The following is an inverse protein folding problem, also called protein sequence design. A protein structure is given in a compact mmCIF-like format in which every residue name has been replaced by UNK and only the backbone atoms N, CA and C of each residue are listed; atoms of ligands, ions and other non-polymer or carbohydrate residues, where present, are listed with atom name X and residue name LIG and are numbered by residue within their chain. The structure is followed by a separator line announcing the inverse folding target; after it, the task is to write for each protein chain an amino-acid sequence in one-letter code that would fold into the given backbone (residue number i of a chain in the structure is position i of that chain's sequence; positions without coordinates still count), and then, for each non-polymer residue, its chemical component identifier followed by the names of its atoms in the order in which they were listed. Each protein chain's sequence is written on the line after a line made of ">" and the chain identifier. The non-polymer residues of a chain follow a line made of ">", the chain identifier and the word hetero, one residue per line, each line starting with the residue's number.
data_IF_221215001896
#
_entry.id   IF_221215001896
#
_cell.length_a   1.000
_cell.length_b   1.000
_cell.length_c   1.000
_cell.angle_alpha   90.00
_cell.angle_beta   90.00
_cell.angle_gamma   90.00
#
_symmetry.space_group_name_H-M   'P 1'
#
loop_
_entity.id
_entity.type
_entity.pdbx_description
1 polymer ?
#
# COMPACT_ATOMS: atom_id res chain seq x y z
N UNK A 1 24.91 14.98 -5.71
CA UNK A 1 24.00 15.46 -6.27
C UNK A 1 23.54 17.40 -5.91
N UNK A 2 23.20 17.48 -7.47
CA UNK A 2 22.90 18.68 -7.85
C UNK A 2 21.38 19.24 -7.05
N UNK A 3 20.82 19.80 -6.52
CA UNK A 3 19.71 20.61 -5.58
C UNK A 3 18.93 20.98 -6.94
N UNK A 4 17.19 21.57 -6.61
CA UNK A 4 16.63 21.87 -7.81
C UNK A 4 16.33 23.04 -8.24
N UNK A 5 17.38 24.00 -6.72
CA UNK A 5 17.77 25.57 -7.28
C UNK A 5 19.06 25.78 -8.41
N UNK A 6 20.17 25.23 -8.26
CA UNK A 6 21.01 24.42 -9.19
C UNK A 6 20.61 23.52 -10.17
N UNK A 7 19.85 22.97 -10.44
CA UNK A 7 18.95 22.17 -11.64
C UNK A 7 18.45 23.90 -12.76
N UNK A 8 17.82 24.29 -11.71
CA UNK A 8 17.12 25.47 -12.58
C UNK A 8 18.00 26.66 -12.73
N UNK A 9 19.26 26.60 -12.15
CA UNK A 9 19.91 27.75 -12.07
C UNK A 9 19.78 29.35 -11.69
N UNK A 10 19.18 29.21 -10.14
CA UNK A 10 18.38 30.21 -9.35
C UNK A 10 18.86 30.07 -8.04
N UNK A 11 18.81 31.25 -7.41
CA UNK A 11 18.98 31.09 -6.19
C UNK A 11 17.89 30.40 -5.35
N UNK A 12 17.91 30.30 -4.29
CA UNK A 12 17.24 29.79 -3.27
C UNK A 12 16.15 31.11 -2.70
N UNK A 13 16.45 32.20 -2.38
CA UNK A 13 16.04 33.16 -2.68
C UNK A 13 15.45 33.89 -3.66
N UNK A 14 15.43 33.14 -4.67
CA UNK A 14 14.50 33.42 -6.01
C UNK A 14 13.06 33.58 -6.42
N UNK A 15 12.40 34.84 -6.79
CA UNK A 15 11.39 34.87 -6.67
C UNK A 15 10.34 33.56 -7.86
N UNK A 16 9.10 33.55 -7.49
CA UNK A 16 8.41 32.80 -8.19
C UNK A 16 8.50 33.11 -10.17
N UNK A 17 8.58 34.12 -10.08
CA UNK A 17 8.99 34.87 -11.57
C UNK A 17 10.17 33.84 -12.24
N UNK A 18 11.08 34.44 -11.25
CA UNK A 18 12.57 33.63 -11.98
C UNK A 18 12.75 32.08 -12.06
N UNK A 19 12.04 31.69 -11.22
CA UNK A 19 11.71 29.74 -11.58
C UNK A 19 11.14 29.47 -12.71
N UNK A 20 10.23 30.50 -13.17
CA UNK A 20 8.96 30.38 -14.29
C UNK A 20 9.86 30.23 -15.11
N UNK A 21 11.00 32.10 -15.50
CA UNK A 21 11.60 32.04 -16.43
C UNK A 21 12.81 31.44 -17.05
N UNK A 22 13.49 30.93 -15.50
CA UNK A 22 14.68 29.45 -15.81
C UNK A 22 13.88 28.39 -16.62
N UNK A 23 13.17 27.98 -16.07
CA UNK A 23 12.49 26.90 -16.22
C UNK A 23 11.98 26.63 -18.01
N UNK A 24 11.63 28.05 -18.38
CA UNK A 24 11.20 28.26 -19.92
C UNK A 24 12.63 28.34 -20.59
N UNK A 25 13.52 28.87 -20.02
CA UNK A 25 14.95 28.42 -21.15
C UNK A 25 15.44 27.68 -21.18
N UNK A 26 15.81 26.96 -19.68
CA UNK A 26 15.82 25.74 -19.95
C UNK A 26 15.33 24.47 -20.80
N UNK A 27 13.95 24.08 -21.01
CA UNK A 27 13.06 23.82 -21.75
C UNK A 27 13.27 23.91 -22.76
N UNK A 28 13.43 25.38 -23.71
CA UNK A 28 13.69 25.73 -25.07
C UNK A 28 14.77 25.04 -25.68
N UNK A 29 15.73 25.17 -24.75
CA UNK A 29 17.36 24.53 -24.78
C UNK A 29 17.37 23.20 -24.88
N UNK A 30 16.35 22.09 -24.21
CA UNK A 30 16.42 20.94 -23.91
C UNK A 30 15.50 19.89 -24.46
N UNK A 31 14.58 20.93 -25.03
CA UNK A 31 13.30 20.21 -25.79
C UNK A 31 13.86 18.83 -26.85
N UNK A 32 13.25 17.56 -26.38
CA UNK A 32 13.12 16.49 -27.33
C UNK A 32 13.30 17.02 -28.78
N UNK A 33 12.34 17.57 -29.09
CA UNK A 33 12.02 18.16 -30.69
C UNK A 33 12.76 18.72 -31.50
N UNK A 34 13.82 20.02 -30.76
CA UNK A 34 14.65 20.57 -30.97
C UNK A 34 16.14 20.29 -30.46
N UNK A 35 16.53 19.58 -29.66
CA UNK A 35 17.48 19.05 -29.51
C UNK A 35 18.08 17.51 -29.93
N UNK A 36 18.87 17.10 -30.72
CA UNK A 36 19.22 15.82 -31.05
C UNK A 36 20.35 15.14 -30.02
N UNK A 37 20.56 15.74 -29.24
CA UNK A 37 22.07 15.76 -28.13
C UNK A 37 20.70 14.57 -26.69
N UNK A 38 21.91 13.15 -26.53
CA UNK A 38 21.30 12.16 -26.00
C UNK A 38 21.29 12.73 -24.49
N UNK A 39 22.30 13.71 -23.93
CA UNK A 39 22.02 14.16 -23.03
C UNK A 39 20.95 15.04 -22.49
N UNK A 40 20.43 15.89 -23.16
CA UNK A 40 19.40 16.95 -22.95
C UNK A 40 17.82 16.47 -22.88
N UNK A 41 17.55 14.96 -22.96
CA UNK A 41 16.88 13.87 -22.09
C UNK A 41 16.89 13.84 -20.80
N UNK A 42 17.65 13.79 -20.30
CA UNK A 42 18.11 13.87 -18.80
C UNK A 42 17.87 15.04 -18.61
N UNK A 43 18.41 15.99 -19.14
CA UNK A 43 18.48 17.34 -18.37
C UNK A 43 17.02 17.97 -18.46
N UNK A 44 15.96 17.41 -19.24
CA UNK A 44 14.40 18.04 -19.36
C UNK A 44 14.09 17.48 -18.28
N UNK A 45 14.23 15.98 -17.94
CA UNK A 45 13.66 15.57 -17.28
C UNK A 45 13.90 16.17 -15.81
N UNK A 46 15.46 16.13 -15.17
CA UNK A 46 15.86 17.14 -14.11
C UNK A 46 15.25 18.10 -13.73
N UNK A 47 15.06 19.17 -14.94
CA UNK A 47 14.72 20.66 -15.21
C UNK A 47 12.86 20.57 -14.52
N UNK A 48 12.23 19.56 -15.74
CA UNK A 48 10.88 19.40 -15.17
C UNK A 48 10.52 18.94 -13.38
N UNK A 49 11.43 18.06 -13.50
CA UNK A 49 11.06 17.58 -11.71
C UNK A 49 11.68 19.27 -10.64
N UNK A 50 12.74 19.42 -10.85
CA UNK A 50 12.78 20.40 -10.39
C UNK A 50 12.15 21.75 -10.12
N UNK A 51 11.22 22.01 -11.45
CA UNK A 51 10.19 23.19 -11.45
C UNK A 51 9.06 22.65 -10.75
N UNK A 52 8.30 21.26 -11.08
CA UNK A 52 7.34 20.71 -10.45
C UNK A 52 7.40 20.67 -9.36
N UNK A 53 8.90 20.61 -8.07
CA UNK A 53 9.53 21.09 -6.64
C UNK A 53 8.84 22.53 -6.31
N UNK A 54 9.27 22.80 -6.94
CA UNK A 54 9.80 23.99 -6.81
C UNK A 54 8.66 25.33 -7.09
N UNK A 55 7.74 25.22 -7.73
CA UNK A 55 6.47 26.57 -8.38
C UNK A 55 5.73 25.94 -7.39
N UNK A 56 5.42 24.87 -7.00
CA UNK A 56 4.45 24.58 -5.39
C UNK A 56 4.96 25.42 -4.40
N UNK A 57 4.44 26.70 -3.69
CA UNK A 57 4.80 26.87 -2.38
C UNK A 57 4.57 26.07 -1.46
N UNK A 58 3.72 25.08 -1.32
CA UNK A 58 3.53 24.30 -0.46
C UNK A 58 4.93 23.02 -0.58
N UNK A 59 4.79 22.85 -1.90
CA UNK A 59 6.07 21.73 -2.40
C UNK A 59 7.52 22.73 -1.76
N UNK A 60 7.53 23.61 -2.23
CA UNK A 60 8.74 24.48 -2.36
C UNK A 60 9.28 24.63 -0.50
N UNK A 61 8.56 25.08 0.47
CA UNK A 61 8.49 24.93 1.20
C UNK A 61 8.64 23.68 2.12
N UNK A 62 8.54 22.54 2.06
CA UNK A 62 8.86 21.15 2.70
C UNK A 62 10.27 20.69 2.31
N UNK A 63 10.01 20.71 0.78
CA UNK A 63 11.74 20.66 0.07
C UNK A 63 13.25 21.70 0.80
N UNK A 64 12.14 23.03 1.40
CA UNK A 64 13.32 23.79 2.10
C UNK A 64 13.79 23.05 3.47
N UNK A 65 12.36 22.55 3.63
CA UNK A 65 12.95 22.22 5.42
C UNK A 65 14.13 20.90 4.96
N UNK A 66 13.57 20.03 4.17
CA UNK A 66 14.37 19.11 3.95
C UNK A 66 15.71 19.38 3.69
N UNK A 67 16.11 20.20 2.87
CA UNK A 67 17.43 20.92 2.30
C UNK A 67 18.34 21.14 3.51
N UNK A 68 17.62 22.23 4.49
CA UNK A 68 17.45 22.71 5.60
C UNK A 68 18.25 21.36 6.76
N UNK A 69 17.44 20.13 7.05
CA UNK A 69 17.87 18.90 7.67
C UNK A 69 18.91 18.44 7.02
N UNK A 70 19.08 18.68 6.44
CA UNK A 70 20.20 17.57 5.74
C UNK A 70 21.83 18.61 5.56
N UNK A 71 21.86 20.09 5.55
CA UNK A 71 22.73 20.80 5.74
C UNK A 71 22.84 20.64 7.52
N UNK A 72 22.51 20.85 8.28
CA UNK A 72 22.34 20.77 9.59
C UNK A 72 22.86 19.61 10.21
N UNK A 73 22.66 17.98 9.26
CA UNK A 73 23.64 16.77 9.73
C UNK A 73 24.62 16.74 9.37
N UNK A 74 24.88 17.60 7.86
CA UNK A 74 25.97 17.36 7.31
C UNK A 74 27.08 18.10 8.35
N UNK A 75 26.73 19.64 8.85
CA UNK A 75 27.35 20.30 9.57
C UNK A 75 27.61 19.41 11.43
N UNK A 76 26.44 18.30 11.66
CA UNK A 76 27.22 18.33 12.96
C UNK A 76 27.93 16.97 12.78
N UNK A 77 28.03 16.07 11.20
CA UNK A 77 28.97 14.99 11.10
C UNK A 77 30.32 15.88 10.76
N UNK A 78 30.41 17.06 10.02
CA UNK A 78 31.61 17.57 10.32
C UNK A 78 32.43 17.87 11.19
N UNK A 79 31.37 19.08 12.14
CA UNK A 79 31.70 19.15 13.79
C UNK A 79 32.18 17.72 14.71
N UNK A 80 31.31 17.00 13.92
CA UNK A 80 32.18 15.61 15.02
C UNK A 80 33.55 15.23 14.81
N UNK A 81 33.45 15.12 13.34
CA UNK A 81 35.00 14.58 12.72
C UNK A 81 35.70 15.85 13.14
N UNK A 82 35.54 17.10 13.22
CA UNK A 82 36.82 17.92 13.42
C UNK A 82 37.03 17.81 15.08
N UNK A 83 36.20 17.45 16.20
CA UNK A 83 35.97 17.52 17.16
C UNK A 83 36.93 15.90 17.85
N UNK A 84 36.82 15.05 16.80
CA UNK A 84 37.46 13.79 16.65
C UNK A 84 38.71 14.18 16.58
N UNK A 85 39.38 15.02 15.63
CA UNK A 85 40.66 15.44 15.10
C UNK A 85 41.47 16.33 16.31
N UNK A 86 40.27 17.12 17.25
CA UNK A 86 41.20 17.89 18.28
C UNK A 86 41.27 17.33 19.35
N UNK A 87 40.58 16.15 19.91
CA UNK A 87 40.61 15.05 20.95
C UNK A 87 41.75 14.73 20.75
N UNK A 88 42.73 14.77 19.80
CA UNK A 88 44.33 13.82 19.73
C UNK A 88 45.07 14.77 19.35
N UNK A 89 45.12 15.88 20.24
CA UNK A 89 45.78 16.89 20.24
C UNK A 89 47.33 16.68 21.71
N UNK A 90 47.02 15.71 21.99
CA UNK A 90 48.27 15.24 23.13
C UNK A 90 49.03 14.51 22.15
N UNK A 91 50.94 14.38 22.63
CA UNK A 91 51.62 14.12 22.12
C UNK A 91 52.05 12.68 22.31
N UNK A 92 51.04 11.55 21.90
CA UNK A 92 51.20 10.22 21.92
C UNK A 92 52.85 10.09 21.95
N UNK A 93 53.31 8.94 22.40
CA UNK A 93 54.13 8.11 21.61
C UNK A 93 53.54 7.65 20.48
N UNK A 94 54.93 8.29 19.29
CA UNK A 94 54.51 7.78 17.87
C UNK A 94 53.60 6.62 17.86
N UNK A 95 52.41 6.30 17.39
CA UNK A 95 51.41 5.17 17.43
C UNK A 95 52.38 5.00 16.04
N UNK A 96 53.30 3.88 16.41
CA UNK A 96 53.95 3.02 14.79
C UNK A 96 52.83 3.19 14.11
N UNK A 97 53.37 3.57 12.62
CA UNK A 97 52.35 3.72 11.60
C UNK A 97 51.42 2.24 11.06
N UNK A 98 50.28 2.36 11.54
CA UNK A 98 49.78 1.18 11.52
C UNK A 98 49.88 0.80 10.34
N UNK A 99 50.60 -0.48 10.17
CA UNK A 99 51.05 -0.94 8.91
C UNK A 99 49.12 -0.98 7.99
N UNK A 100 48.74 -0.57 7.09
CA UNK A 100 47.60 -0.72 6.75
C UNK A 100 47.91 -2.08 6.14
N UNK A 101 46.58 -3.05 7.27
CA UNK A 101 46.96 -4.69 7.11
C UNK A 101 46.59 -5.30 5.20
N UNK A 102 47.12 -5.89 4.50
CA UNK A 102 46.97 -5.88 3.45
C UNK A 102 45.37 -6.49 3.21
N UNK A 103 44.58 -6.29 2.32
CA UNK A 103 43.03 -6.84 2.69
C UNK A 103 42.93 -8.34 2.96
N UNK A 104 43.89 -8.80 1.72
CA UNK A 104 44.37 -10.40 2.25
C UNK A 104 44.72 -10.95 3.71
N UNK A 105 44.50 -10.38 4.66
CA UNK A 105 45.09 -10.96 6.23
C UNK A 105 44.06 -10.04 6.75
N UNK A 106 42.94 -9.40 6.52
CA UNK A 106 41.60 -9.18 7.13
C UNK A 106 40.52 -9.84 6.55
N UNK A 107 40.89 -10.39 5.41
CA UNK A 107 40.02 -11.21 4.73
C UNK A 107 40.05 -13.31 5.15
N UNK A 108 41.81 -13.30 5.43
CA UNK A 108 42.10 -14.34 6.34
C UNK A 108 41.53 -14.63 7.79
N UNK A 109 41.41 -13.13 8.16
CA UNK A 109 40.91 -13.03 9.81
C UNK A 109 39.44 -13.11 9.60
N UNK A 110 38.52 -12.40 8.56
CA UNK A 110 37.06 -13.07 8.11
C UNK A 110 36.82 -14.28 8.32
N UNK A 111 37.42 -15.30 7.73
CA UNK A 111 37.13 -16.63 7.13
C UNK A 111 37.68 -17.29 8.53
N UNK A 112 38.44 -16.73 9.10
CA UNK A 112 38.71 -17.60 10.84
C UNK A 112 37.62 -17.21 11.97
N UNK A 113 37.19 -16.03 12.00
CA UNK A 113 36.04 -15.68 12.70
C UNK A 113 34.79 -16.14 12.56
N UNK A 114 34.34 -16.44 11.31
CA UNK A 114 33.35 -17.59 10.57
C UNK A 114 33.67 -19.13 10.91
N UNK A 115 34.56 -18.99 10.82
CA UNK A 115 34.98 -20.92 11.35
C UNK A 115 35.25 -21.25 12.82
N UNK A 116 35.38 -20.12 13.50
CA UNK A 116 34.86 -20.18 15.10
C UNK A 116 33.95 -19.86 15.47
N UNK A 117 32.50 -20.04 14.67
CA UNK A 117 31.29 -19.69 14.94
C UNK A 117 31.10 -18.25 15.73
N UNK A 118 32.22 -17.16 15.31
CA UNK A 118 31.88 -15.96 15.97
C UNK A 118 30.94 -15.13 14.87
N UNK A 119 29.58 -15.41 14.67
CA UNK A 119 28.75 -14.71 13.53
C UNK A 119 28.93 -13.56 13.15
N UNK A 120 28.24 -12.99 14.79
CA UNK A 120 27.80 -11.17 14.40
C UNK A 120 29.52 -10.69 14.46
N UNK A 121 30.31 -10.89 14.48
CA UNK A 121 31.93 -10.30 14.48
C UNK A 121 32.10 -10.27 12.78
N UNK A 122 31.95 -11.62 12.82
CA UNK A 122 32.59 -12.32 11.63
C UNK A 122 31.19 -11.40 10.35
N UNK A 123 30.22 -11.15 10.53
CA UNK A 123 28.71 -10.22 10.06
C UNK A 123 29.50 -8.79 10.55
N UNK A 124 29.66 -8.72 11.51
CA UNK A 124 30.22 -6.64 11.27
C UNK A 124 32.02 -6.47 10.34
N UNK A 125 32.71 -7.57 10.32
CA UNK A 125 33.73 -7.48 9.47
C UNK A 125 33.36 -7.88 8.29
N UNK A 126 32.39 -8.29 7.76
CA UNK A 126 32.12 -8.79 6.26
C UNK A 126 31.68 -7.08 5.83
N UNK A 127 30.82 -6.86 6.48
CA UNK A 127 30.40 -5.20 6.40
C UNK A 127 31.23 -4.60 5.83
N UNK A 128 32.12 -4.15 6.70
CA UNK A 128 32.96 -3.35 6.94
C UNK A 128 34.04 -3.55 5.27
N UNK A 129 34.65 -4.50 5.48
CA UNK A 129 35.23 -5.42 4.42
C UNK A 129 34.62 -4.82 3.07
N UNK A 130 33.15 -5.20 2.61
CA UNK A 130 32.91 -4.62 1.39
C UNK A 130 32.75 -3.42 1.25
N UNK A 131 32.42 -2.62 2.06
CA UNK A 131 32.70 -1.08 2.15
C UNK A 131 34.18 -0.99 1.66
N UNK A 132 35.21 -1.31 2.67
CA UNK A 132 36.50 -1.08 1.94
C UNK A 132 37.14 -1.70 0.55
N UNK A 133 36.49 -2.95 0.45
CA UNK A 133 37.07 -3.31 -0.80
C UNK A 133 35.55 -4.07 -1.53
N UNK A 134 34.74 -3.40 -2.01
CA UNK A 134 33.67 -3.86 -2.86
C UNK A 134 33.95 -4.82 -3.80
N UNK A 135 34.52 -5.21 -4.10
CA UNK A 135 35.01 -6.20 -5.31
C UNK A 135 35.68 -7.44 -4.88
N UNK A 136 35.70 -7.42 -3.56
CA UNK A 136 35.98 -8.86 -3.02
C UNK A 136 35.30 -9.93 -3.33
N UNK A 137 35.06 -11.33 -3.16
CA UNK A 137 34.03 -12.01 -3.44
C UNK A 137 33.51 -12.57 -1.72
N UNK A 138 34.70 -12.72 -1.22
CA UNK A 138 34.74 -13.67 -0.02
C UNK A 138 34.02 -13.29 0.79
N UNK A 139 33.70 -11.80 1.64
CA UNK A 139 32.70 -11.12 2.31
C UNK A 139 31.47 -11.17 2.06
N UNK A 140 30.86 -10.81 0.75
CA UNK A 140 29.96 -11.86 0.39
C UNK A 140 28.99 -12.53 0.86
N UNK A 141 30.55 -14.37 0.08
CA UNK A 141 30.18 -15.66 0.62
C UNK A 141 29.61 -15.66 2.34
N UNK A 142 30.47 -14.92 2.98
CA UNK A 142 30.49 -15.72 4.23
C UNK A 142 29.20 -14.78 4.71
N UNK A 143 28.53 -13.51 4.65
CA UNK A 143 27.85 -13.19 4.58
C UNK A 143 26.60 -13.31 4.46
N UNK A 144 26.46 -14.64 3.22
CA UNK A 144 25.25 -14.77 2.62
C UNK A 144 25.11 -16.22 3.48
N UNK A 145 26.21 -16.84 3.63
CA UNK A 145 25.84 -18.34 4.62
C UNK A 145 25.43 -17.73 6.32
N UNK A 146 25.94 -16.49 7.06
CA UNK A 146 25.13 -16.12 8.15
C UNK A 146 23.90 -15.35 7.56
N UNK A 147 23.49 -14.65 7.14
CA UNK A 147 22.11 -14.91 6.15
C UNK A 147 20.91 -15.71 5.90
N UNK A 148 22.04 -16.96 5.25
CA UNK A 148 21.18 -18.36 5.45
C UNK A 148 20.16 -18.78 6.42
N UNK A 149 21.42 -18.80 7.59
CA UNK A 149 21.39 -19.92 9.16
C UNK A 149 20.37 -18.95 9.19
N UNK A 150 20.35 -17.66 9.36
CA UNK A 150 19.05 -16.64 10.06
C UNK A 150 17.81 -17.06 9.09
N UNK A 151 18.01 -18.08 8.39
CA UNK A 151 16.41 -18.13 7.63
C UNK A 151 15.99 -16.87 6.42
N UNK A 152 16.65 -16.08 6.64
CA UNK A 152 16.54 -14.49 5.44
C UNK A 152 17.09 -14.79 4.14
N UNK A 153 16.75 -16.08 3.87
CA UNK A 153 16.81 -16.80 2.20
C UNK A 153 17.11 -15.69 0.96
N UNK A 154 16.17 -14.58 0.94
CA UNK A 154 16.38 -14.02 0.23
C UNK A 154 17.53 -13.29 -0.09
N UNK A 155 18.07 -12.26 1.06
CA UNK A 155 19.38 -11.55 1.29
C UNK A 155 20.19 -12.67 1.11
N UNK A 156 20.43 -13.62 1.58
CA UNK A 156 21.46 -14.43 1.46
C UNK A 156 21.62 -14.49 -0.17
N UNK A 157 20.16 -15.24 -0.74
CA UNK A 157 20.29 -15.54 -2.24
C UNK A 157 21.30 -13.55 -3.00
N UNK A 158 20.81 -12.95 -2.49
CA UNK A 158 21.62 -11.43 -2.94
C UNK A 158 23.01 -11.15 -3.19
N UNK A 159 23.14 -11.81 -1.78
CA UNK A 159 24.91 -11.99 -1.75
C UNK A 159 25.41 -13.38 -2.25
N UNK A 160 25.06 -13.93 -2.53
CA UNK A 160 25.67 -15.44 -3.35
C UNK A 160 25.69 -14.73 -4.65
N UNK A 161 24.36 -13.69 -5.35
CA UNK A 161 24.89 -13.50 -6.72
C UNK A 161 26.14 -12.26 -6.70
N UNK A 162 26.41 -11.84 -5.56
CA UNK A 162 27.66 -11.00 -5.54
C UNK A 162 28.60 -11.78 -5.89
N UNK A 163 28.67 -12.74 -4.28
CA UNK A 163 29.65 -13.49 -4.53
C UNK A 163 30.10 -13.88 -5.89
N UNK A 164 29.19 -14.61 -6.46
CA UNK A 164 29.34 -15.30 -7.80
C UNK A 164 29.80 -14.52 -8.93
N UNK A 165 29.80 -13.35 -9.09
CA UNK A 165 29.68 -11.95 -9.97
C UNK A 165 31.51 -11.54 -9.54
N UNK A 166 31.86 -11.72 -8.53
CA UNK A 166 33.17 -11.47 -8.27
C UNK A 166 33.83 -12.45 -8.44
N UNK A 167 34.10 -13.77 -8.26
CA UNK A 167 34.79 -14.59 -8.21
C UNK A 167 33.97 -15.74 -9.14
N UNK A 168 33.94 -15.90 -10.21
CA UNK A 168 33.25 -16.17 -11.59
C UNK A 168 33.71 -17.88 -11.36
N UNK A 169 34.69 -18.08 -11.17
CA UNK A 169 35.41 -19.65 -11.50
C UNK A 169 35.08 -20.29 -9.95
N UNK A 170 33.83 -19.81 -8.58
CA UNK A 170 33.77 -20.50 -7.89
C UNK A 170 31.85 -21.04 -8.21
N UNK A 171 32.38 -22.17 -8.69
CA UNK A 171 30.92 -22.69 -8.63
C UNK A 171 29.75 -23.01 -7.67
N UNK A 172 30.80 -22.63 -6.14
CA UNK A 172 29.72 -23.17 -5.07
C UNK A 172 28.74 -21.67 -4.75
N UNK A 173 29.16 -20.59 -5.14
CA UNK A 173 28.42 -19.42 -5.12
C UNK A 173 26.88 -19.37 -6.21
N UNK A 174 27.43 -20.17 -7.18
CA UNK A 174 26.53 -20.21 -8.27
C UNK A 174 25.40 -21.18 -7.45
N UNK A 175 25.94 -22.45 -7.60
CA UNK A 175 24.73 -23.44 -6.85
C UNK A 175 24.23 -22.64 -5.85
N UNK A 176 24.90 -21.99 -4.92
CA UNK A 176 23.90 -21.45 -3.64
C UNK A 176 23.08 -20.93 -3.89
N UNK A 177 23.36 -19.64 -4.91
CA UNK A 177 22.46 -18.65 -5.27
C UNK A 177 21.18 -19.29 -5.69
N UNK A 178 21.05 -20.25 -6.85
CA UNK A 178 20.28 -20.77 -7.41
C UNK A 178 19.30 -21.82 -6.68
N UNK A 179 20.06 -22.77 -5.36
CA UNK A 179 19.26 -22.89 -4.21
C UNK A 179 18.63 -22.28 -3.55
N UNK A 180 18.98 -21.23 -3.08
CA UNK A 180 18.47 -19.91 -2.33
C UNK A 180 17.52 -19.53 -3.30
N UNK A 181 17.42 -19.11 -4.65
CA UNK A 181 16.16 -18.39 -5.66
C UNK A 181 14.69 -19.37 -5.50
N UNK A 182 15.10 -20.68 -5.57
CA UNK A 182 13.64 -21.53 -5.63
C UNK A 182 13.33 -21.55 -4.36
N UNK A 183 14.31 -21.32 -3.18
CA UNK A 183 13.26 -21.52 -1.31
C UNK A 183 12.93 -20.35 -1.54
N UNK A 184 13.37 -19.30 -1.64
CA UNK A 184 12.78 -17.90 -1.35
C UNK A 184 11.40 -17.76 -2.18
N UNK A 185 11.51 -18.15 -3.63
CA UNK A 185 10.23 -17.80 -4.20
C UNK A 185 9.00 -18.81 -3.59
N UNK A 186 9.14 -20.29 -3.20
CA UNK A 186 8.42 -20.60 -2.57
C UNK A 186 7.89 -19.95 -1.36
N UNK A 187 8.82 -19.46 -0.37
CA UNK A 187 8.12 -18.68 1.08
C UNK A 187 7.08 -17.91 0.55
N UNK A 188 7.86 -16.87 -0.39
CA UNK A 188 7.32 -15.63 -0.71
C UNK A 188 6.14 -15.76 -1.63
N UNK A 189 5.95 -16.95 -2.31
CA UNK A 189 4.58 -17.26 -2.47
C UNK A 189 3.34 -17.60 -1.21
N UNK A 190 4.21 -18.59 -0.62
CA UNK A 190 3.21 -19.17 0.45
C UNK A 190 2.45 -17.85 1.11
N UNK A 191 3.64 -17.10 1.88
CA UNK A 191 3.58 -15.85 2.79
C UNK A 191 2.24 -14.72 1.65
N UNK A 192 3.00 -14.55 0.62
CA UNK A 192 1.89 -13.86 -0.11
C UNK A 192 0.31 -14.10 -0.57
N UNK A 193 0.00 -15.75 -1.00
CA UNK A 193 -1.29 -16.32 -1.01
C UNK A 193 -2.05 -16.05 0.65
N UNK A 194 -1.00 -16.59 1.73
CA UNK A 194 -1.66 -16.34 2.92
C UNK A 194 -2.46 -14.74 3.49
N UNK A 195 -1.61 -13.71 3.05
CA UNK A 195 -1.52 -12.01 3.41
C UNK A 195 -2.56 -12.15 2.51
N UNK A 196 -2.98 -12.47 1.24
CA UNK A 196 -3.78 -11.82 0.14
C UNK A 196 -4.95 -12.39 0.61
N UNK A 197 -5.34 -13.93 1.51
CA UNK A 197 -6.57 -14.76 1.35
C UNK A 197 -7.01 -13.67 2.82
N UNK A 198 -5.94 -13.62 3.95
CA UNK A 198 -6.38 -12.96 4.86
C UNK A 198 -6.74 -11.09 4.62
N UNK A 199 -6.29 -10.84 3.68
CA UNK A 199 -6.59 -9.52 3.54
C UNK A 199 -7.93 -9.32 2.97
N UNK A 200 -8.74 -10.62 2.14
CA UNK A 200 -9.96 -10.43 1.33
C UNK A 200 -10.85 -11.24 2.98
N UNK A 201 -10.86 -12.12 3.18
CA UNK A 201 -11.38 -12.69 4.26
C UNK A 201 -12.16 -11.81 5.79
N UNK A 202 -10.74 -11.24 6.36
CA UNK A 202 -11.06 -10.56 7.55
C UNK A 202 -12.06 -8.76 7.24
N UNK A 203 -12.32 -8.43 5.91
CA UNK A 203 -13.36 -7.75 6.26
C UNK A 203 -15.16 -8.38 6.07
N UNK A 204 -15.13 -9.44 5.66
CA UNK A 204 -16.15 -10.49 5.52
C UNK A 204 -16.31 -10.95 6.52
N UNK A 205 -15.25 -11.14 7.73
CA UNK A 205 -15.58 -11.98 9.43
C UNK A 205 -16.42 -10.56 9.84
N UNK A 206 -15.98 -9.02 9.48
CA UNK A 206 -16.54 -8.19 9.86
C UNK A 206 -17.77 -8.03 9.80
N UNK A 207 -17.99 -8.01 8.52
CA UNK A 207 -19.50 -7.58 8.27
C UNK A 207 -20.85 -8.85 8.94
N UNK A 208 -19.66 -10.02 8.93
CA UNK A 208 -20.84 -11.23 9.55
C UNK A 208 -21.20 -10.94 11.04
N UNK A 209 -19.85 -10.67 11.87
CA UNK A 209 -19.90 -10.09 13.19
C UNK A 209 -21.55 -9.02 13.24
N UNK A 210 -20.79 -7.90 12.94
CA UNK A 210 -21.89 -6.84 12.85
C UNK A 210 -23.16 -7.14 12.91
N UNK A 211 -23.82 -8.00 11.42
CA UNK A 211 -24.36 -8.16 11.20
C UNK A 211 -25.34 -9.25 12.22
N UNK A 212 -24.84 -9.79 12.66
CA UNK A 212 -25.02 -10.73 14.22
C UNK A 212 -25.26 -10.17 14.97
N UNK A 213 -24.42 -9.20 15.15
CA UNK A 213 -24.79 -8.44 16.41
C UNK A 213 -26.00 -7.13 16.50
N UNK A 214 -26.00 -6.69 15.12
CA UNK A 214 -27.46 -6.26 15.02
C UNK A 214 -28.52 -6.95 14.86
N UNK A 215 -28.22 -7.90 14.34
CA UNK A 215 -29.85 -9.43 14.37
C UNK A 215 -30.09 -9.43 16.37
N UNK A 216 -28.76 -9.92 17.12
CA UNK A 216 -29.12 -9.81 18.72
C UNK A 216 -29.79 -8.51 18.95
N UNK A 217 -28.98 -7.51 18.81
CA UNK A 217 -29.86 -6.34 18.90
C UNK A 217 -31.55 -6.31 18.88
N UNK A 218 -31.71 -6.73 17.72
CA UNK A 218 -33.09 -6.02 17.41
C UNK A 218 -34.00 -7.09 17.78
N UNK A 219 -33.55 -8.03 18.73
CA UNK A 219 -34.48 -9.49 19.32
C UNK A 219 -34.37 -8.93 21.02
N UNK A 220 -33.53 -8.21 21.39
CA UNK A 220 -33.81 -7.76 23.03
C UNK A 220 -33.97 -6.04 22.87
N UNK A 221 -34.08 -5.53 21.79
CA UNK A 221 -34.42 -4.39 21.99
C UNK A 221 -35.82 -3.94 22.17
N UNK A 222 -36.55 -2.99 23.15
CA UNK A 222 -37.89 -2.86 23.40
C UNK A 222 -37.84 -1.55 22.90
N UNK A 223 -38.29 -0.77 21.57
CA UNK A 223 -38.07 0.67 20.97
C UNK A 223 -39.69 0.97 20.88
N UNK A 224 -40.05 2.05 20.69
CA UNK A 224 -41.39 2.99 20.52
C UNK A 224 -41.50 2.76 18.51
N UNK A 225 -41.97 2.42 18.20
CA UNK A 225 -42.77 2.98 16.81
C UNK A 225 -41.69 4.21 16.41
N UNK A 226 -41.92 4.60 15.73
CA UNK A 226 -40.91 6.20 14.85
C UNK A 226 -42.09 6.68 14.22
N UNK A 227 -43.04 5.82 13.51
CA UNK A 227 -44.27 6.43 12.71
C UNK A 227 -45.42 5.45 13.07
N UNK A 228 -45.99 5.26 14.52
CA UNK A 228 -47.11 4.74 14.88
C UNK A 228 -48.73 4.86 13.63
N UNK A 229 -48.62 6.03 13.42
CA UNK A 229 -50.07 6.94 12.28
C UNK A 229 -49.87 5.96 10.94
N UNK A 230 -49.11 5.30 10.63
CA UNK A 230 -48.67 4.89 8.71
C UNK A 230 -48.70 3.87 9.03
N UNK A 231 -49.49 2.90 8.30
CA UNK A 231 -49.98 1.53 8.76
C UNK A 231 -48.93 0.80 7.71
N UNK A 232 -48.08 0.87 6.51
CA UNK A 232 -47.02 0.23 6.03
C UNK A 232 -45.19 0.69 6.71
N UNK A 233 -45.43 1.39 7.90
CA UNK A 233 -44.20 1.59 8.40
C UNK A 233 -44.74 1.57 10.10
N UNK A 234 -45.56 1.52 10.59
CA UNK A 234 -46.39 1.46 11.91
C UNK A 234 -45.54 0.82 12.65
N UNK A 235 -44.53 -0.21 12.99
CA UNK A 235 -43.70 -0.90 13.61
C UNK A 235 -42.09 -0.84 13.61
N UNK A 236 -41.57 0.58 12.39
CA UNK A 236 -40.49 0.65 12.18
C UNK A 236 -39.73 1.31 13.16
N UNK A 237 -38.77 1.09 14.10
CA UNK A 237 -38.33 1.52 15.44
C UNK A 237 -37.29 2.35 14.62
N UNK A 238 -36.38 3.02 15.59
CA UNK A 238 -35.25 3.87 15.29
C UNK A 238 -34.52 3.21 15.17
N UNK A 239 -33.94 1.47 15.94
CA UNK A 239 -32.96 0.73 16.11
C UNK A 239 -33.09 0.16 14.61
N UNK A 240 -34.29 -0.65 14.11
CA UNK A 240 -34.48 -1.46 12.95
C UNK A 240 -33.77 -0.65 11.73
N UNK A 241 -33.90 0.97 11.56
CA UNK A 241 -33.08 1.68 10.43
C UNK A 241 -31.92 1.50 11.21
N UNK A 242 -31.19 2.55 12.50
CA UNK A 242 -29.98 1.76 12.48
C UNK A 242 -29.38 1.05 12.00
N UNK A 243 -29.53 -0.27 12.75
CA UNK A 243 -28.95 -1.75 12.32
C UNK A 243 -29.16 -1.89 10.50
N UNK A 244 -29.81 -1.44 10.24
CA UNK A 244 -29.80 -1.67 8.83
C UNK A 244 -29.18 -0.65 7.94
N UNK A 245 -28.92 0.10 8.46
CA UNK A 245 -27.76 1.33 7.66
C UNK A 245 -26.46 1.04 8.11
N UNK A 246 -26.19 0.70 9.54
CA UNK A 246 -24.81 0.27 9.88
C UNK A 246 -24.38 -1.06 9.20
N UNK A 247 -25.42 -1.94 9.33
CA UNK A 247 -25.31 -3.57 8.65
C UNK A 247 -25.05 -3.29 7.11
N UNK A 248 -25.96 -2.29 6.63
CA UNK A 248 -25.56 -2.02 5.03
C UNK A 248 -24.37 -1.27 5.15
N UNK A 249 -23.90 -0.27 5.35
CA UNK A 249 -22.24 0.44 5.26
C UNK A 249 -21.65 -0.84 5.66
N UNK A 250 -21.39 -1.33 6.27
CA UNK A 250 -20.55 -2.61 6.92
C UNK A 250 -20.42 -3.50 5.36
N UNK A 251 -21.33 -4.12 5.12
CA UNK A 251 -21.59 -4.60 3.90
C UNK A 251 -20.92 -4.46 2.73
N UNK A 252 -21.46 -3.20 2.32
CA UNK A 252 -21.09 -2.76 1.59
C UNK A 252 -19.42 -2.05 1.41
N UNK A 253 -18.71 -1.82 2.58
CA UNK A 253 -17.27 -1.66 2.50
C UNK A 253 -16.34 -2.74 2.66
N UNK A 254 -17.14 -3.72 3.66
CA UNK A 254 -16.49 -5.10 3.53
C UNK A 254 -16.25 -5.73 1.75
N UNK A 255 -17.19 -5.66 1.44
CA UNK A 255 -17.27 -6.29 0.08
C UNK A 255 -16.52 -5.78 -0.59
N UNK A 256 -16.46 -3.99 -1.10
CA UNK A 256 -15.19 -3.19 -1.46
C UNK A 256 -14.23 -3.52 -1.09
N UNK A 257 -13.49 -3.43 0.39
CA UNK A 257 -12.01 -3.84 0.51
C UNK A 257 -11.32 -5.02 0.30
N UNK A 258 -12.53 -6.07 0.53
CA UNK A 258 -12.16 -7.55 0.29
C UNK A 258 -12.09 -7.56 -0.87
N UNK A 259 -12.18 -6.80 -2.46
CA UNK A 259 -11.93 -7.16 -4.05
C UNK A 259 -12.78 -8.16 -4.51
N UNK A 260 -14.10 -7.85 -3.20
CA UNK A 260 -15.36 -8.97 -4.08
C UNK A 260 -16.22 -8.25 -4.97
N UNK A 261 -16.13 -6.80 -5.00
CA UNK A 261 -16.92 -5.89 -5.85
C UNK A 261 -16.18 -5.52 -6.40
N UNK A 262 -16.48 -4.57 -8.08
CA UNK A 262 -15.72 -3.91 -8.87
C UNK A 262 -15.62 -2.38 -8.57
N UNK A 263 -14.49 -1.54 -9.00
CA UNK A 263 -15.00 -0.11 -8.54
C UNK A 263 -16.49 0.57 -9.12
N UNK A 264 -17.05 0.72 -8.09
CA UNK A 264 -18.30 1.85 -8.15
C UNK A 264 -18.73 2.46 -9.61
N UNK A 265 -17.66 3.11 -9.52
CA UNK A 265 -17.77 4.09 -10.94
C UNK A 265 -17.77 3.25 -12.46
N UNK A 266 -16.67 2.26 -12.08
CA UNK A 266 -16.85 0.94 -13.96
C UNK A 266 -17.75 0.35 -13.54
N UNK A 267 -18.82 0.52 -12.61
CA UNK A 267 -20.32 -0.29 -12.65
C UNK A 267 -21.73 0.76 -12.51
N UNK A 268 -21.04 1.83 -12.92
CA UNK A 268 -22.59 2.84 -12.87
C UNK A 268 -22.42 3.12 -14.42
N UNK A 269 -21.13 3.41 -14.87
CA UNK A 269 -20.96 3.91 -16.45
C UNK A 269 -20.47 2.73 -17.28
N UNK A 270 -21.00 2.25 -18.52
CA UNK A 270 -20.28 1.86 -19.13
C UNK A 270 -18.97 2.34 -20.28
N UNK A 271 -18.23 2.19 -21.10
CA UNK A 271 -17.32 2.95 -21.86
C UNK A 271 -17.37 3.78 -23.08
N UNK A 272 -19.02 3.69 -23.07
CA UNK A 272 -19.79 4.75 -23.62
C UNK A 272 -20.11 6.06 -23.07
N UNK A 273 -20.09 6.44 -22.19
CA UNK A 273 -20.33 7.09 -20.93
C UNK A 273 -22.29 6.96 -20.61
N UNK A 274 -22.90 5.96 -21.23
CA UNK A 274 -24.55 5.21 -20.75
C UNK A 274 -24.27 4.99 -19.30
N UNK A 275 -25.57 5.39 -18.69
CA UNK A 275 -25.77 4.48 -17.35
C UNK A 275 -25.96 3.11 -18.02
N UNK A 276 -25.57 2.16 -16.70
CA UNK A 276 -25.10 0.87 -17.17
C UNK A 276 -26.60 0.58 -16.96
N UNK A 277 -27.04 -0.86 -17.43
CA UNK A 277 -28.31 -1.51 -16.67
C UNK A 277 -28.47 -1.83 -15.64
N UNK A 278 -27.36 -1.88 -14.63
CA UNK A 278 -26.86 -2.00 -13.15
C UNK A 278 -27.32 -0.96 -12.12
N UNK A 279 -26.66 0.14 -12.37
CA UNK A 279 -26.77 1.84 -12.54
C UNK A 279 -28.38 1.74 -12.18
N UNK A 280 -29.25 1.84 -13.37
CA UNK A 280 -30.61 2.10 -13.14
C UNK A 280 -31.58 0.82 -12.77
N UNK A 281 -31.05 -0.30 -12.11
CA UNK A 281 -31.33 -1.03 -11.27
C UNK A 281 -30.98 -0.36 -9.35
N UNK A 282 -30.54 0.26 -9.55
CA UNK A 282 -30.08 0.84 -8.20
C UNK A 282 -31.09 1.75 -8.03
N UNK A 283 -31.23 2.43 -9.00
CA UNK A 283 -32.41 3.56 -8.39
C UNK A 283 -34.28 2.81 -7.70
N UNK A 284 -34.33 1.75 -9.08
CA UNK A 284 -35.54 0.86 -8.10
C UNK A 284 -35.33 0.16 -7.33
N UNK A 285 -34.30 -0.18 -6.65
CA UNK A 285 -33.83 -0.97 -5.07
C UNK A 285 -33.33 0.11 -4.26
N UNK A 286 -33.63 1.37 -4.52
CA UNK A 286 -33.92 2.24 -3.87
C UNK A 286 -35.44 2.37 -3.17
N UNK A 287 -36.45 1.82 -4.27
CA UNK A 287 -37.92 2.02 -3.96
C UNK A 287 -38.43 0.67 -3.25
N UNK A 288 -38.08 -0.35 -3.92
CA UNK A 288 -38.03 -1.46 -3.86
C UNK A 288 -37.06 -2.95 -4.08
N UNK A 289 -36.46 -3.19 -3.29
CA UNK A 289 -35.16 -3.75 -3.57
C UNK A 289 -35.61 -5.57 -3.93
N UNK A 290 -36.91 -5.73 -3.28
CA UNK A 290 -37.25 -6.84 -3.76
C UNK A 290 -37.55 -6.96 -5.77
N UNK A 291 -38.02 -5.90 -5.68
CA UNK A 291 -38.49 -5.80 -7.17
C UNK A 291 -37.29 -5.49 -7.84
N UNK A 292 -36.55 -4.76 -7.60
CA UNK A 292 -35.11 -4.91 -8.33
C UNK A 292 -34.40 -6.16 -8.51
N UNK A 293 -34.34 -6.79 -7.53
CA UNK A 293 -33.77 -8.10 -7.14
C UNK A 293 -34.47 -9.51 -8.30
N UNK A 294 -35.44 -9.02 -8.68
CA UNK A 294 -36.22 -9.91 -9.41
C UNK A 294 -35.97 -9.48 -10.81
N UNK A 295 -35.91 -8.32 -10.85
CA UNK A 295 -35.90 -7.69 -12.50
C UNK A 295 -34.39 -7.87 -12.31
N UNK A 296 -33.39 -7.97 -11.86
CA UNK A 296 -32.17 -8.52 -11.86
C UNK A 296 -31.95 -10.12 -12.33
N UNK A 297 -32.03 -10.75 -12.03
CA UNK A 297 -32.93 -12.00 -11.45
C UNK A 297 -32.93 -12.06 -13.45
N UNK A 298 -34.24 -11.25 -13.36
CA UNK A 298 -35.18 -12.08 -15.01
C UNK A 298 -34.31 -11.35 -16.42
N UNK A 299 -33.32 -10.20 -15.97
CA UNK A 299 -32.62 -9.84 -17.17
C UNK A 299 -31.17 -10.88 -17.08
N UNK A 300 -30.93 -11.25 -16.05
CA UNK A 300 -29.06 -11.91 -16.03
C UNK A 300 -30.06 -13.38 -16.84
N UNK A 301 -30.94 -14.08 -16.74
CA UNK A 301 -31.34 -14.84 -16.81
C UNK A 301 -31.90 -15.31 -18.17
N UNK A 302 -32.50 -14.05 -18.59
CA UNK A 302 -32.53 -13.63 -20.31
C UNK A 302 -31.41 -13.03 -21.20
N UNK A 303 -30.73 -12.74 -20.60
CA UNK A 303 -29.42 -12.57 -21.05
C UNK A 303 -27.81 -13.48 -21.34
N UNK A 304 -28.29 -14.12 -20.50
CA UNK A 304 -27.55 -15.44 -20.09
C UNK A 304 -26.26 -15.10 -19.29
N UNK A 305 -26.26 -13.48 -18.39
CA UNK A 305 -24.98 -13.25 -18.06
C UNK A 305 -25.29 -12.49 -17.35
N UNK A 306 -24.59 -12.45 -16.19
CA UNK A 306 -24.40 -11.97 -14.85
C UNK A 306 -23.47 -11.29 -14.61
N UNK A 307 -23.53 -9.90 -13.83
CA UNK A 307 -22.88 -8.81 -13.26
C UNK A 307 -22.08 -9.65 -11.82
N UNK A 308 -20.98 -10.17 -11.73
CA UNK A 308 -20.73 -10.67 -10.21
C UNK A 308 -20.78 -9.93 -9.30
N UNK A 309 -20.35 -8.33 -9.24
CA UNK A 309 -20.45 -7.41 -8.35
C UNK A 309 -21.64 -7.13 -8.09
N UNK A 310 -22.75 -6.96 -8.98
CA UNK A 310 -23.99 -6.65 -8.94
C UNK A 310 -25.10 -8.05 -8.32
N UNK A 311 -24.40 -9.49 -8.79
CA UNK A 311 -24.91 -10.40 -7.77
C UNK A 311 -24.79 -10.23 -6.46
N UNK A 312 -22.94 -10.12 -5.94
CA UNK A 312 -22.65 -10.63 -4.61
C UNK A 312 -23.13 -9.46 -3.65
N UNK A 313 -23.41 -8.25 -4.43
CA UNK A 313 -23.84 -6.99 -3.57
C UNK A 313 -25.36 -7.76 -2.79
N UNK A 314 -26.44 -7.57 -4.75
CA UNK A 314 -28.09 -7.77 -4.56
C UNK A 314 -28.07 -9.09 -2.98
N UNK A 315 -27.22 -9.88 -3.65
CA UNK A 315 -27.23 -11.44 -2.52
C UNK A 315 -27.01 -11.51 -1.20
N UNK A 316 -26.07 -10.37 -0.94
CA UNK A 316 -25.31 -10.04 0.31
C UNK A 316 -26.32 -9.16 1.08
N UNK A 317 -27.35 -7.97 0.53
CA UNK A 317 -28.72 -7.40 1.05
C UNK A 317 -29.88 -8.42 1.25
N UNK A 318 -30.07 -9.39 -0.01
CA UNK A 318 -30.78 -10.09 0.21
C UNK A 318 -30.89 -11.40 1.68
N UNK A 319 -30.10 -11.56 1.92
CA UNK A 319 -29.63 -12.75 2.80
C UNK A 319 -29.49 -12.21 4.57
N UNK A 320 -28.77 -10.46 4.29
CA UNK A 320 -29.16 -9.85 5.35
C UNK A 320 -30.25 -9.46 5.89
N UNK A 321 -31.11 -9.08 4.84
CA UNK A 321 -32.54 -8.75 4.78
C UNK A 321 -33.14 -9.98 5.59
N UNK A 322 -32.86 -10.95 5.09
CA UNK A 322 -33.99 -11.76 5.97
C UNK A 322 -33.22 -12.50 6.93
N UNK A 323 -31.98 -12.38 7.38
CA UNK A 323 -31.76 -12.70 8.97
C UNK A 323 -32.13 -12.17 9.52
N UNK A 324 -32.21 -10.24 9.45
CA UNK A 324 -33.06 -9.18 10.36
C UNK A 324 -34.47 -9.41 10.45
N UNK A 325 -34.82 -10.04 9.35
CA UNK A 325 -36.24 -10.54 9.42
C UNK A 325 -36.70 -11.57 10.64
N UNK A 326 -35.98 -12.91 10.42
CA UNK A 326 -36.16 -13.61 11.24
C UNK A 326 -35.55 -13.41 12.69
N UNK A 327 -34.87 -12.65 13.07
CA UNK A 327 -34.13 -11.91 14.12
C UNK A 327 -35.33 -11.02 14.65
N UNK A 328 -36.17 -10.12 13.88
CA UNK A 328 -37.45 -9.48 14.10
C UNK A 328 -38.79 -10.63 14.84
N UNK A 329 -38.87 -11.56 14.33
CA UNK A 329 -39.92 -12.50 14.13
C UNK A 329 -40.59 -12.69 15.65
N UNK A 330 -39.72 -12.67 16.31
CA UNK A 330 -39.24 -12.90 18.39
C UNK A 330 -40.51 -11.63 18.85
N UNK A 331 -39.57 -10.44 18.27
CA UNK A 331 -39.94 -8.85 18.62
C UNK A 331 -41.15 -9.09 19.19
N UNK A 332 -41.19 -8.41 19.68
CA UNK A 332 -43.20 -7.76 20.46
C UNK A 332 -43.46 -6.41 19.45
N UNK A 333 -41.94 -5.60 19.40
CA UNK A 333 -42.62 -4.73 19.30
C UNK A 333 -42.35 -4.31 17.48
N UNK A 334 -41.80 -5.14 16.97
CA UNK A 334 -41.47 -5.43 15.23
C UNK A 334 -42.42 -6.28 14.64
N UNK A 335 -42.45 -5.93 13.77
CA UNK A 335 -43.13 -6.40 12.44
C UNK A 335 -41.92 -6.99 11.57
N UNK A 336 -41.84 -8.49 11.27
CA UNK A 336 -41.31 -9.08 10.69
C UNK A 336 -41.30 -8.80 9.26
N UNK A 337 -42.71 -8.68 8.79
CA UNK A 337 -43.09 -8.59 7.29
C UNK A 337 -42.68 -6.98 6.83
N UNK A 338 -42.90 -5.94 8.07
CA UNK A 338 -42.30 -4.59 7.79
C UNK A 338 -40.70 -4.38 7.07
N UNK A 339 -39.66 -5.20 8.17
CA UNK A 339 -38.87 -5.28 7.90
C UNK A 339 -37.98 -6.21 6.81
N UNK A 340 -38.70 -7.09 6.17
CA UNK A 340 -38.34 -7.81 5.16
C UNK A 340 -38.71 -6.82 4.07
N UNK A 341 -39.89 -6.20 4.38
CA UNK A 341 -40.17 -4.92 2.69
C UNK A 341 -39.08 -3.86 2.58
N UNK A 342 -38.96 -3.13 3.85
CA UNK A 342 -38.24 -1.94 4.12
C UNK A 342 -36.85 -2.21 4.33
N UNK A 343 -36.26 -3.32 4.89
CA UNK A 343 -35.11 -3.53 5.72
C UNK A 343 -33.96 -3.36 4.33
N UNK A 344 -34.41 -4.19 3.42
CA UNK A 344 -33.96 -4.46 1.92
C UNK A 344 -33.38 -3.08 1.22
N UNK A 345 -34.15 -2.26 1.50
CA UNK A 345 -34.21 -0.60 0.36
C UNK A 345 -33.07 0.01 1.36
N UNK A 346 -32.95 0.21 2.90
CA UNK A 346 -32.17 1.05 3.80
C UNK A 346 -31.06 0.34 3.42
N UNK A 347 -30.73 -0.92 3.82
CA UNK A 347 -29.68 -1.67 3.81
C UNK A 347 -28.88 -1.57 2.38
N UNK A 348 -29.84 -1.75 1.40
CA UNK A 348 -28.98 -1.35 0.06
C UNK A 348 -28.62 -0.52 -0.13
N UNK A 349 -29.34 1.07 0.36
CA UNK A 349 -28.32 2.40 -0.30
C UNK A 349 -27.34 2.15 0.83
N UNK A 350 -27.33 2.10 2.12
CA UNK A 350 -26.21 2.26 3.15
C UNK A 350 -25.21 1.63 2.41
N UNK A 351 -26.02 0.37 1.86
CA UNK A 351 -24.70 -0.58 1.29
C UNK A 351 -23.61 0.10 -0.07
N UNK A 352 -24.77 0.98 -0.72
CA UNK A 352 -23.85 1.55 -1.90
C UNK A 352 -23.41 2.82 -1.41
N UNK A 353 -23.38 3.58 -0.12
CA UNK A 353 -22.44 4.72 0.52
C UNK A 353 -21.66 3.76 1.11
N UNK A 354 -21.36 3.06 1.54
CA UNK A 354 -20.00 1.80 2.34
C UNK A 354 -19.57 1.63 1.21
N UNK A 355 -19.21 1.19 -0.19
CA UNK A 355 -19.26 0.52 -1.15
C UNK A 355 -18.25 1.86 -1.98
N UNK A 356 -18.90 3.03 -2.03
CA UNK A 356 -18.43 4.62 -2.35
C UNK A 356 -17.29 4.83 -1.97
N UNK A 357 -17.29 5.15 -0.64
CA UNK A 357 -16.31 5.31 0.65
C UNK A 357 -15.54 4.30 0.16
N UNK A 358 -15.22 3.46 0.83
CA UNK A 358 -14.41 2.15 0.96
C UNK A 358 -13.67 2.06 -0.80
N UNK A 359 -14.30 2.53 -2.02
CA UNK A 359 -13.46 2.69 -3.18
C UNK A 359 -12.86 4.28 -3.49
N UNK A 360 -13.51 4.79 -2.81
CA UNK A 360 -12.49 6.72 -2.85
C UNK A 360 -11.25 6.19 -1.99
N UNK A 361 -11.44 5.29 -0.81
CA UNK A 361 -9.85 5.53 -0.13
C UNK A 361 -9.42 4.41 -0.38
N UNK A 362 -9.94 3.72 -1.55
CA UNK A 362 -8.61 2.49 -2.38
C UNK A 362 -8.05 3.26 -3.59
N UNK A 363 -8.67 4.36 -3.81
CA UNK A 363 -8.26 4.50 -5.04
C UNK A 363 -7.04 5.92 -5.06
N UNK A 364 -7.66 6.77 -3.58
CA UNK A 364 -6.02 7.56 -2.55
C UNK A 364 -4.71 6.79 -2.27
N UNK A 365 -5.18 5.33 -1.65
CA UNK A 365 -3.69 4.01 -1.38
C UNK A 365 -3.37 3.96 -2.90
N UNK A 366 -4.21 3.70 -3.84
CA UNK A 366 -3.21 3.54 -5.57
C UNK A 366 -2.27 4.32 -5.83
N UNK A 367 -2.56 5.65 -5.22
CA UNK A 367 -1.96 6.66 -6.28
C UNK A 367 -0.70 7.34 -5.52
N UNK A 368 -0.29 6.64 -4.29
CA UNK A 368 0.67 6.98 -2.96
C UNK A 368 2.03 5.22 -3.36
#
# INVERSE_FOLDING_TARGET
>A
MANHYETLGVKRSGTQDEIRSAYRKLVLKHHPDRSSDPKSREIFLRVTQAYETLSDKTARMEYDRLLNLEEQQRAQVRAKVNSANQATTRPQPQPRPKQVEPVAVELTKLVQLFSRGRMIEAESMARDLIKKAPKEAIPYGVLADILRSRGNLREASKMYAFAAQFDPKNTLYQRRHEELIGAAQVTTSTVNIARDREAKTAPLIVATIVSFLGGIYLVLSRETPLFPGIPLVSTLTLGVVVVCVVCGITIGTSLSIGGWIDQFYATATNALGRRSPTASLGFVAAINFWLAGLIYVFIGLSQQSFNYSTSRIVGAIAALTLLLTICAAPSYNVNAWQVLIWGGNIAYLASLLGWMVADAFRRVNLNV
#
